data_IF_060222495121
#
_entry.id   IF_060222495121
#
_cell.length_a   1.000
_cell.length_b   1.000
_cell.length_c   1.000
_cell.angle_alpha   90.00
_cell.angle_beta   90.00
_cell.angle_gamma   90.00
#
_symmetry.space_group_name_H-M   'P 1'
#
loop_
_entity.id
_entity.type
_entity.pdbx_description
1 polymer ?
#
# COMPACT_ATOMS: atom_id res chain seq x y z
N UNK A 1 17.61 -7.67 -15.57
CA UNK A 1 16.04 -6.77 -14.85
C UNK A 1 15.67 -7.27 -13.69
N UNK A 2 15.62 -9.00 -13.46
CA UNK A 2 14.61 -9.41 -13.04
C UNK A 2 15.01 -9.51 -11.38
N UNK A 3 16.63 -9.68 -11.55
CA UNK A 3 17.97 -9.25 -9.99
C UNK A 3 17.21 -8.08 -9.78
N UNK A 4 17.29 -6.65 -10.40
CA UNK A 4 17.28 -5.39 -9.63
C UNK A 4 15.70 -5.41 -9.07
N UNK A 5 14.78 -5.62 -9.64
CA UNK A 5 13.35 -5.40 -9.11
C UNK A 5 13.14 -6.15 -8.03
N UNK A 6 14.09 -7.71 -8.10
CA UNK A 6 14.23 -8.35 -6.53
C UNK A 6 14.79 -7.86 -5.52
N UNK A 7 16.32 -7.28 -6.04
CA UNK A 7 16.88 -6.81 -4.76
C UNK A 7 16.50 -5.36 -4.08
N UNK A 8 15.38 -4.59 -4.77
CA UNK A 8 14.65 -3.70 -4.55
C UNK A 8 13.48 -3.96 -3.55
N UNK A 9 12.81 -4.75 -3.65
CA UNK A 9 11.54 -5.87 -3.00
C UNK A 9 12.13 -6.02 -2.11
N UNK A 10 13.72 -6.91 -1.62
CA UNK A 10 13.94 -7.36 -0.81
C UNK A 10 14.84 -6.47 0.24
N UNK A 11 15.31 -5.59 -0.67
CA UNK A 11 16.13 -4.25 0.72
C UNK A 11 14.72 -3.64 1.21
N UNK A 12 14.08 -2.60 0.33
CA UNK A 12 12.71 -2.33 0.88
C UNK A 12 12.07 -3.16 2.18
N UNK A 13 11.65 -4.10 1.57
CA UNK A 13 10.97 -5.19 2.52
C UNK A 13 11.76 -5.44 4.19
N UNK A 14 12.78 -5.65 3.84
CA UNK A 14 13.81 -6.09 5.16
C UNK A 14 14.63 -4.71 6.08
N UNK A 15 13.82 -3.58 5.60
CA UNK A 15 14.17 -2.26 6.16
C UNK A 15 12.63 -1.53 6.49
N UNK A 16 13.13 -0.88 7.86
CA UNK A 16 11.78 -0.48 8.70
C UNK A 16 11.61 0.68 8.52
N UNK A 17 9.92 1.43 7.67
CA UNK A 17 9.73 2.01 7.43
C UNK A 17 9.90 3.54 8.03
N UNK A 18 10.24 3.37 9.59
CA UNK A 18 10.38 4.68 10.66
C UNK A 18 11.95 4.89 9.75
N UNK A 19 12.78 4.42 9.39
CA UNK A 19 14.31 4.31 9.15
C UNK A 19 14.47 4.69 7.68
N UNK A 20 13.31 4.53 6.63
CA UNK A 20 13.17 4.88 5.52
C UNK A 20 12.79 6.57 5.42
N UNK A 21 11.97 6.59 6.12
CA UNK A 21 11.11 7.83 6.46
C UNK A 21 12.29 8.83 6.98
N UNK A 22 13.04 8.78 7.83
CA UNK A 22 14.29 9.54 8.59
C UNK A 22 15.19 9.73 7.63
N UNK A 23 15.57 8.76 6.61
CA UNK A 23 16.89 8.96 5.61
C UNK A 23 16.04 9.59 4.84
N UNK A 24 14.79 9.45 4.21
CA UNK A 24 14.39 10.26 3.27
C UNK A 24 13.88 11.50 3.33
N UNK A 25 13.98 12.20 4.88
CA UNK A 25 13.38 13.44 5.00
C UNK A 25 15.02 14.03 5.79
N UNK A 26 15.70 13.90 6.39
CA UNK A 26 16.86 14.01 6.90
C UNK A 26 18.40 13.71 6.06
N UNK A 27 18.26 12.46 5.72
CA UNK A 27 20.01 11.87 4.74
C UNK A 27 19.98 12.48 3.72
N UNK A 28 18.95 12.47 2.79
CA UNK A 28 18.44 12.50 0.90
C UNK A 28 18.77 14.14 0.49
N UNK A 29 18.25 15.17 1.63
CA UNK A 29 18.30 16.32 1.43
C UNK A 29 19.80 16.54 1.55
N UNK A 30 20.45 15.87 2.82
CA UNK A 30 22.11 16.64 2.75
C UNK A 30 22.65 15.99 1.85
N UNK A 31 22.68 14.77 1.21
CA UNK A 31 23.78 14.23 0.35
C UNK A 31 23.12 15.21 -0.68
N UNK A 32 22.31 15.37 -1.06
CA UNK A 32 21.89 15.48 -2.43
C UNK A 32 21.83 17.50 -2.66
N UNK A 33 21.72 17.81 -1.55
CA UNK A 33 21.78 19.20 -1.38
C UNK A 33 20.53 20.19 -1.94
N UNK A 34 19.52 19.41 -1.78
CA UNK A 34 18.24 20.22 -2.17
C UNK A 34 17.29 20.37 -0.49
N UNK A 35 15.48 21.38 -0.79
CA UNK A 35 14.89 21.19 0.33
C UNK A 35 13.75 21.10 -0.43
N UNK A 36 12.90 19.97 0.56
CA UNK A 36 11.56 19.99 -0.23
C UNK A 36 10.60 19.39 0.83
N UNK A 37 9.30 20.55 1.32
CA UNK A 37 8.42 20.40 2.41
C UNK A 37 8.59 18.53 2.87
N UNK A 38 8.44 18.65 4.32
CA UNK A 38 8.42 17.08 4.94
C UNK A 38 7.50 16.38 4.28
N UNK A 39 6.20 17.02 3.98
CA UNK A 39 5.32 16.12 3.70
C UNK A 39 5.42 15.55 2.28
N UNK A 40 6.40 15.87 1.27
CA UNK A 40 6.62 15.83 0.16
C UNK A 40 8.23 14.44 0.10
N UNK A 41 8.40 14.15 1.50
CA UNK A 41 9.68 13.29 1.78
C UNK A 41 8.98 12.26 2.57
N UNK A 42 8.04 12.66 2.88
CA UNK A 42 6.55 11.43 3.69
C UNK A 42 5.88 10.92 2.99
N UNK A 43 5.61 11.20 1.77
CA UNK A 43 4.73 10.97 0.12
C UNK A 43 6.29 9.88 -0.24
N UNK A 44 7.34 9.90 -0.29
CA UNK A 44 8.26 9.56 -1.91
C UNK A 44 8.88 8.66 -0.12
N UNK A 45 9.03 8.46 1.09
CA UNK A 45 9.26 7.21 1.98
C UNK A 45 8.34 6.07 1.40
N UNK A 46 7.16 6.80 1.73
CA UNK A 46 5.47 5.71 1.99
C UNK A 46 5.65 4.98 0.29
N UNK A 47 5.76 5.57 -0.83
CA UNK A 47 5.58 4.93 -2.10
C UNK A 47 6.75 4.10 -1.91
N UNK A 48 7.93 4.35 -1.78
CA UNK A 48 9.00 3.69 -2.02
C UNK A 48 9.12 2.23 -1.09
N UNK A 49 8.63 2.59 0.09
CA UNK A 49 7.87 1.34 1.27
C UNK A 49 7.21 0.57 0.47
N UNK A 50 5.85 1.16 0.43
CA UNK A 50 4.36 0.46 -0.37
C UNK A 50 4.50 0.12 -1.85
N UNK A 51 5.26 0.32 -2.32
CA UNK A 51 5.83 -0.17 -3.92
C UNK A 51 5.95 -1.43 -4.06
N UNK A 52 6.94 -1.72 -2.78
CA UNK A 52 7.40 -2.90 -2.88
C UNK A 52 6.49 -4.29 -2.73
N UNK A 53 6.26 -3.99 -1.28
CA UNK A 53 4.88 -4.57 -0.92
C UNK A 53 3.52 -4.93 -2.41
N UNK A 54 3.11 -3.87 -2.85
CA UNK A 54 1.93 -3.92 -4.23
C UNK A 54 3.05 -4.63 -5.01
N UNK A 55 3.71 -4.22 -5.75
CA UNK A 55 4.85 -5.27 -6.48
C UNK A 55 4.51 -6.90 -6.34
N UNK A 56 4.85 -7.43 -4.85
CA UNK A 56 4.75 -8.40 -4.33
C UNK A 56 3.16 -9.17 -4.25
N UNK A 57 2.31 -7.98 -4.48
CA UNK A 57 0.80 -8.83 -4.33
C UNK A 57 0.94 -8.95 -5.73
N UNK A 58 0.73 -8.05 -6.48
CA UNK A 58 0.79 -7.99 -8.02
C UNK A 58 1.81 -9.64 -8.55
N UNK A 59 2.73 -9.81 -8.41
CA UNK A 59 3.11 -11.09 -8.78
C UNK A 59 2.67 -12.05 -8.48
N UNK A 60 2.38 -12.32 -6.54
CA UNK A 60 1.66 -13.24 -6.46
C UNK A 60 0.34 -13.64 -6.99
N UNK A 61 -0.45 -12.71 -7.44
CA UNK A 61 -1.96 -12.44 -8.17
C UNK A 61 -1.74 -13.40 -9.28
N UNK A 62 -0.66 -12.87 -10.64
CA UNK A 62 -0.42 -12.89 -11.87
C UNK A 62 0.46 -15.03 -11.76
N UNK A 63 0.83 -14.88 -10.95
CA UNK A 63 1.41 -16.26 -10.41
C UNK A 63 0.31 -17.18 -10.40
N UNK A 64 -0.56 -17.15 -9.62
CA UNK A 64 -2.34 -17.91 -9.53
C UNK A 64 -2.75 -18.33 -10.10
N UNK A 65 -2.62 -17.75 -11.61
CA UNK A 65 -3.63 -18.09 -12.58
C UNK A 65 -3.39 -18.91 -13.31
N UNK A 66 -4.91 -20.30 -13.52
CA UNK A 66 -3.98 -21.66 -13.81
C UNK A 66 -3.88 -21.55 -15.03
N UNK A 67 -2.38 -22.92 -15.32
CA UNK A 67 -2.05 -22.44 -16.48
C UNK A 67 -2.77 -23.24 -17.73
N UNK A 68 -4.19 -23.87 -17.76
CA UNK A 68 -5.19 -24.34 -18.48
C UNK A 68 -5.98 -23.56 -18.95
N UNK A 69 -6.38 -21.96 -18.45
CA UNK A 69 -6.64 -21.13 -18.86
C UNK A 69 -5.85 -20.81 -20.34
N UNK A 70 -4.83 -20.67 -19.81
CA UNK A 70 -3.76 -20.11 -21.24
C UNK A 70 -3.65 -21.55 -22.32
N UNK A 71 -3.62 -22.56 -21.70
CA UNK A 71 -3.14 -23.82 -23.00
C UNK A 71 -4.39 -23.48 -23.43
N UNK A 72 -5.86 -23.66 -22.79
CA UNK A 72 -7.01 -23.47 -23.90
C UNK A 72 -6.92 -22.60 -24.68
N UNK A 73 -6.78 -21.05 -23.92
CA UNK A 73 -7.05 -19.58 -25.03
C UNK A 73 -6.18 -19.96 -26.24
N UNK A 74 -4.62 -20.55 -25.70
CA UNK A 74 -4.01 -20.77 -27.12
C UNK A 74 -4.27 -21.74 -28.13
N UNK A 75 -5.09 -22.93 -27.64
CA UNK A 75 -5.52 -23.44 -28.19
C UNK A 75 -6.63 -23.39 -29.56
N UNK A 76 -6.96 -22.09 -28.86
CA UNK A 76 -8.52 -21.40 -29.72
C UNK A 76 -7.34 -20.51 -30.51
N UNK A 77 -6.50 -20.18 -31.02
CA UNK A 77 -5.49 -19.68 -32.03
C UNK A 77 -5.43 -17.87 -30.88
N UNK A 78 -6.14 -17.41 -29.91
CA UNK A 78 -6.19 -16.17 -29.51
C UNK A 78 -4.58 -15.59 -29.33
N UNK A 79 -4.73 -14.56 -29.50
CA UNK A 79 -3.08 -13.42 -30.12
C UNK A 79 -2.73 -13.46 -28.42
N UNK A 80 -1.58 -13.74 -27.81
CA UNK A 80 -1.13 -13.38 -26.42
C UNK A 80 -0.85 -12.27 -25.94
N UNK A 81 -1.43 -10.96 -26.60
CA UNK A 81 -1.98 -9.73 -25.90
C UNK A 81 -3.53 -9.73 -25.49
N UNK A 82 -4.64 -10.60 -26.15
CA UNK A 82 -5.74 -10.47 -26.36
C UNK A 82 -6.06 -11.52 -24.59
N UNK A 83 -4.82 -12.74 -24.68
CA UNK A 83 -4.94 -13.75 -23.33
C UNK A 83 -4.52 -12.96 -22.30
N UNK A 84 -3.54 -11.89 -22.60
CA UNK A 84 -2.92 -11.01 -21.33
C UNK A 84 -3.87 -10.42 -20.98
N UNK A 85 -4.65 -9.48 -21.78
CA UNK A 85 -5.44 -8.16 -21.12
C UNK A 85 -6.92 -8.83 -20.97
N UNK A 86 -6.92 -9.64 -21.34
CA UNK A 86 -9.18 -10.41 -21.71
C UNK A 86 -8.99 -11.23 -20.38
N UNK A 87 -8.12 -11.79 -20.84
CA UNK A 87 -8.12 -13.11 -19.80
C UNK A 87 -7.36 -13.45 -18.38
N UNK A 88 -6.05 -12.83 -18.69
CA UNK A 88 -5.28 -13.48 -16.97
C UNK A 88 -5.30 -11.94 -16.86
N UNK A 89 -5.22 -10.75 -17.16
CA UNK A 89 -5.53 -9.36 -16.25
C UNK A 89 -6.50 -9.57 -14.77
N UNK A 90 -7.72 -9.14 -15.98
CA UNK A 90 -9.45 -9.13 -14.85
C UNK A 90 -9.47 -10.35 -14.24
N UNK A 91 -9.09 -11.86 -13.80
CA UNK A 91 -8.61 -12.79 -13.20
C UNK A 91 -7.73 -12.68 -12.01
N UNK A 92 -6.61 -11.97 -12.62
CA UNK A 92 -5.78 -11.52 -11.72
C UNK A 92 -5.68 -10.59 -10.98
N UNK A 93 -6.40 -9.49 -10.77
CA UNK A 93 -6.83 -8.11 -10.01
C UNK A 93 -7.93 -8.76 -9.39
N UNK A 94 -8.63 -9.73 -9.65
CA UNK A 94 -10.48 -10.12 -9.03
C UNK A 94 -9.16 -10.86 -7.90
N UNK A 95 -8.14 -11.76 -7.67
CA UNK A 95 -7.78 -12.58 -7.20
C UNK A 95 -6.73 -11.91 -6.31
N UNK A 96 -6.21 -10.99 -6.61
CA UNK A 96 -5.35 -9.86 -5.39
C UNK A 96 -5.84 -9.22 -4.67
N UNK A 97 -7.43 -8.59 -5.37
CA UNK A 97 -8.06 -7.50 -4.44
C UNK A 97 -8.08 -7.54 -2.72
N UNK A 98 -8.41 -8.59 -2.67
CA UNK A 98 -8.13 -8.88 -0.84
C UNK A 98 -6.86 -8.49 -0.19
N UNK A 99 -5.78 -8.84 -1.02
CA UNK A 99 -4.58 -8.94 -0.64
C UNK A 99 -4.05 -7.29 -0.28
N UNK A 100 -4.63 -6.40 -1.70
CA UNK A 100 -4.47 -5.02 -2.17
C UNK A 100 -5.33 -4.22 -1.16
N UNK A 101 -6.56 -4.49 -0.51
CA UNK A 101 -7.27 -3.86 0.34
C UNK A 101 -6.75 -3.91 1.53
N UNK A 102 -6.06 -5.01 1.82
CA UNK A 102 -5.32 -5.54 3.29
C UNK A 102 -4.33 -4.66 3.28
N UNK A 103 -3.69 -4.31 2.47
CA UNK A 103 -2.18 -3.70 1.95
C UNK A 103 -2.49 -2.02 1.92
N UNK A 104 -3.73 -1.48 1.27
CA UNK A 104 -4.18 -0.07 1.15
C UNK A 104 -4.63 0.30 3.25
N UNK A 105 -5.38 -0.67 3.56
CA UNK A 105 -5.96 -0.31 4.91
C UNK A 105 -4.55 -0.08 6.15
N UNK A 106 -3.47 -1.09 5.28
CA UNK A 106 -1.90 -1.13 6.13
C UNK A 106 -1.54 -0.19 6.26
N UNK A 107 -1.59 0.78 5.15
CA UNK A 107 -0.98 1.68 4.48
C UNK A 107 -1.62 3.27 5.41
N UNK A 108 -3.12 2.89 5.31
CA UNK A 108 -3.84 4.12 5.91
C UNK A 108 -3.36 3.98 7.61
N UNK A 109 -3.25 3.41 7.87
CA UNK A 109 -2.82 3.01 9.52
C UNK A 109 -1.44 3.37 9.83
N UNK A 110 -0.29 3.17 8.97
CA UNK A 110 0.92 3.31 8.71
C UNK A 110 1.13 5.17 8.50
N UNK A 111 0.42 5.90 7.87
CA UNK A 111 0.81 7.31 8.20
C UNK A 111 0.62 8.25 9.04
N UNK A 112 0.05 7.26 9.96
CA UNK A 112 0.47 7.90 11.24
C UNK A 112 2.17 8.38 11.78
N UNK A 113 2.74 7.29 11.42
CA UNK A 113 4.36 7.40 11.46
C UNK A 113 4.97 8.90 10.51
N UNK A 114 4.11 9.45 9.72
CA UNK A 114 4.52 10.69 9.24
C UNK A 114 5.05 11.90 9.96
N UNK A 115 3.83 11.79 11.32
CA UNK A 115 4.37 12.83 12.18
C UNK A 115 5.43 13.07 12.90
N UNK A 116 6.37 12.00 12.84
CA UNK A 116 7.65 11.66 13.65
C UNK A 116 8.55 13.03 12.81
N UNK A 117 8.36 13.38 11.94
CA UNK A 117 9.04 14.10 11.30
C UNK A 117 8.12 15.42 11.07
N UNK A 118 7.09 15.87 11.75
CA UNK A 118 6.45 16.89 11.90
C UNK A 118 5.71 17.46 10.78
N UNK A 119 4.68 16.76 10.00
CA UNK A 119 3.71 16.25 9.00
C UNK A 119 2.58 16.25 9.61
N UNK A 120 1.80 17.40 9.94
CA UNK A 120 0.33 17.70 10.13
C UNK A 120 -0.55 16.22 9.55
N UNK A 121 -0.94 15.53 10.35
CA UNK A 121 -1.71 14.32 10.13
C UNK A 121 -2.78 14.20 11.95
N UNK A 122 -3.65 13.08 11.77
CA UNK A 122 -4.34 12.82 12.85
C UNK A 122 -3.16 12.56 14.37
N UNK A 123 -2.45 12.21 14.31
CA UNK A 123 -1.08 11.84 14.80
C UNK A 123 -0.96 12.68 15.64
N UNK A 124 -0.43 13.70 14.68
CA UNK A 124 0.16 14.92 14.96
C UNK A 124 -0.63 16.02 15.37
N UNK A 125 -1.75 15.77 15.20
CA UNK A 125 -3.14 16.29 16.06
C UNK A 125 -2.98 15.99 17.58
N UNK A 126 -2.83 14.81 17.86
CA UNK A 126 -2.74 14.36 18.92
C UNK A 126 -2.30 14.19 19.79
N UNK A 127 -0.39 14.46 19.61
CA UNK A 127 0.90 14.94 20.30
C UNK A 127 1.07 16.08 20.32
N UNK A 128 0.20 17.08 19.73
CA UNK A 128 -0.02 18.48 19.73
C UNK A 128 -1.08 18.74 21.03
N UNK A 129 -2.14 18.09 21.19
CA UNK A 129 -2.98 17.89 22.37
C UNK A 129 -2.22 17.53 23.99
N UNK A 130 -1.59 16.76 23.49
CA UNK A 130 -1.28 15.66 24.88
C UNK A 130 -0.42 16.74 25.14
N UNK A 131 0.95 17.31 24.43
CA UNK A 131 2.33 18.30 25.08
C UNK A 131 1.53 19.68 25.75
N UNK A 132 0.02 19.93 25.51
CA UNK A 132 -0.44 21.17 26.36
C UNK A 132 -1.30 20.58 27.32
N UNK A 133 -1.90 19.34 27.49
CA UNK A 133 -2.70 18.94 28.54
C UNK A 133 -1.91 18.32 29.17
N UNK A 134 -1.31 17.23 28.88
CA UNK A 134 -0.15 16.17 29.49
C UNK A 134 -1.36 14.90 29.89
N UNK A 135 -2.16 14.92 29.18
CA UNK A 135 -3.65 13.79 29.27
C UNK A 135 -3.54 12.87 28.42
N UNK A 136 -1.88 11.98 28.47
CA UNK A 136 -2.22 11.30 27.14
C UNK A 136 -2.81 10.17 27.10
N UNK A 137 -3.54 9.44 28.08
CA UNK A 137 -4.04 8.89 28.36
C UNK A 137 -5.30 8.37 27.54
N UNK A 138 -5.89 9.85 27.47
CA UNK A 138 -7.54 9.89 27.33
C UNK A 138 -7.05 10.61 25.84
N UNK A 139 -5.74 11.23 25.52
CA UNK A 139 -5.68 11.44 23.70
C UNK A 139 -5.35 10.28 23.19
N UNK A 140 -4.18 9.26 23.53
CA UNK A 140 -4.41 7.73 22.56
C UNK A 140 -5.54 7.23 22.50
N UNK A 141 -6.09 6.88 23.57
CA UNK A 141 -7.29 6.35 23.50
C UNK A 141 -8.28 6.73 22.16
N UNK A 142 -8.54 8.25 22.89
CA UNK A 142 -9.44 9.26 21.58
C UNK A 142 -8.69 9.10 20.05
N UNK A 143 -7.39 8.77 19.74
CA UNK A 143 -6.93 8.67 18.73
C UNK A 143 -6.75 6.97 17.64
N UNK A 144 -6.69 6.19 19.09
CA UNK A 144 -7.13 4.78 18.69
C UNK A 144 -8.47 4.79 17.86
N UNK A 145 -9.63 5.53 18.89
CA UNK A 145 -10.83 4.84 18.27
C UNK A 145 -11.21 5.97 17.12
N UNK A 146 -10.66 7.09 17.05
CA UNK A 146 -10.51 7.37 15.08
C UNK A 146 -10.03 6.77 14.19
N UNK A 147 -8.66 5.88 14.32
CA UNK A 147 -7.92 5.59 13.76
C UNK A 147 -8.82 3.90 13.13
N UNK A 148 -9.13 3.48 14.27
CA UNK A 148 -10.26 2.50 14.13
C UNK A 148 -11.24 2.61 13.31
N UNK A 149 -12.36 3.80 13.96
CA UNK A 149 -13.28 3.88 13.05
C UNK A 149 -13.14 4.65 11.20
N UNK A 150 -12.01 5.07 11.20
CA UNK A 150 -11.43 5.41 9.62
C UNK A 150 -11.01 4.58 8.98
N UNK A 151 -10.22 3.55 9.71
CA UNK A 151 -10.05 2.09 9.09
C UNK A 151 -11.07 0.98 8.60
N UNK A 152 -12.31 1.36 9.78
CA UNK A 152 -12.77 0.35 9.26
C UNK A 152 -13.99 1.25 8.15
N UNK A 153 -13.91 2.04 8.20
CA UNK A 153 -15.20 3.10 7.20
C UNK A 153 -14.54 2.75 5.76
N UNK A 154 -13.14 2.90 5.30
CA UNK A 154 -11.94 2.42 4.30
C UNK A 154 -11.98 1.31 4.04
N UNK A 155 -11.98 -0.23 5.02
CA UNK A 155 -12.46 -0.80 4.92
C UNK A 155 -13.61 -1.34 3.82
N UNK A 156 -14.93 -0.89 4.53
CA UNK A 156 -15.94 -0.89 3.86
C UNK A 156 -16.20 -0.33 2.54
N UNK A 157 -15.72 0.70 2.68
CA UNK A 157 -15.70 1.41 1.36
C UNK A 157 -14.88 0.21 0.33
N UNK A 158 -13.94 0.29 0.69
CA UNK A 158 -13.40 -0.55 -0.65
C UNK A 158 -14.02 -2.20 -0.89
N UNK A 159 -14.37 -2.94 0.40
CA UNK A 159 -15.25 -4.04 0.24
C UNK A 159 -16.38 -4.09 -0.64
N UNK A 160 -17.13 -2.88 -0.50
CA UNK A 160 -18.32 -2.65 -1.26
C UNK A 160 -18.15 -2.27 -3.01
N UNK A 161 -16.85 -1.91 -3.47
CA UNK A 161 -16.65 -1.91 -4.77
C UNK A 161 -16.35 -2.87 -5.16
N UNK A 162 -15.47 -3.98 -4.29
CA UNK A 162 -15.36 -5.43 -5.13
C UNK A 162 -16.85 -5.72 -5.97
N UNK A 163 -17.63 -6.04 -5.52
CA UNK A 163 -19.21 -6.75 -6.42
C UNK A 163 -19.34 -5.90 -7.59
N UNK A 164 -18.78 -4.45 -7.31
CA UNK A 164 -19.29 -4.18 -8.39
C UNK A 164 -18.08 -3.97 -9.91
N UNK A 165 -16.55 -4.22 -9.80
CA UNK A 165 -15.76 -4.11 -10.48
C UNK A 165 -15.43 -5.61 -10.56
N UNK A 166 -16.35 -6.79 -9.88
CA UNK A 166 -16.07 -8.47 -10.65
C UNK A 166 -17.07 -8.69 -10.24
N UNK A 167 -18.20 -8.61 -10.70
CA UNK A 167 -19.22 -9.18 -10.39
C UNK A 167 -19.38 -10.55 -11.28
N UNK A 168 -18.53 -11.15 -11.84
CA UNK A 168 -17.79 -12.52 -12.61
C UNK A 168 -17.63 -13.52 -11.33
N UNK A 169 -16.76 -13.06 -10.15
CA UNK A 169 -16.73 -13.57 -9.11
C UNK A 169 -17.41 -13.47 -7.70
N UNK A 170 -18.51 -13.24 -7.79
CA UNK A 170 -19.85 -13.31 -6.96
C UNK A 170 -20.97 -14.14 -7.60
N UNK A 171 -20.34 -14.90 -8.91
CA UNK A 171 -21.68 -15.40 -8.69
C UNK A 171 -21.12 -17.42 -9.24
N UNK A 172 -20.07 -17.40 -8.47
CA UNK A 172 -19.55 -19.09 -8.54
C UNK A 172 -19.30 -19.40 -6.91
#
# INVERSE_FOLDING_TARGET
>A
MVWFSASYIEFVRNTPLIVQLFFVAFGLPLLLNYQWPFWAHALLALILNFSAYFAEIIRAGMVNIQKSQIEGANALGLRRSIILLKIIFPQAIADMYPSLVGQFIFLFLTTGVISEIGVEDLTHAGIFIDSRTFRSFEVFITLTVFYILLSLLFKLFLAKIFPILFPFKCKS
#
